data_IF_418346442500
#
_entry.id   IF_418346442500
#
_cell.length_a   1.000
_cell.length_b   1.000
_cell.length_c   1.000
_cell.angle_alpha   90.00
_cell.angle_beta   90.00
_cell.angle_gamma   90.00
#
_symmetry.space_group_name_H-M   'P 1'
#
loop_
_entity.id
_entity.type
_entity.pdbx_description
1 polymer ?
#
# COMPACT_ATOMS: atom_id res chain seq x y z
N UNK A 1 -2.61 -15.32 8.22
CA UNK A 1 -2.00 -13.87 8.89
C UNK A 1 -3.20 -12.78 8.26
N UNK A 2 -3.80 -12.54 10.31
CA UNK A 2 -4.26 -11.37 9.58
C UNK A 2 -4.27 -10.29 8.63
N UNK A 3 -5.17 -9.68 8.12
CA UNK A 3 -5.15 -8.74 7.10
C UNK A 3 -4.88 -7.64 7.21
N UNK A 4 -4.18 -6.69 6.98
CA UNK A 4 -3.65 -4.84 7.57
C UNK A 4 -4.99 -4.49 7.27
N UNK A 5 -5.51 -3.52 8.06
CA UNK A 5 -6.36 -2.51 7.71
C UNK A 5 -5.73 -1.62 6.96
N UNK A 6 -6.73 -1.06 5.80
CA UNK A 6 -6.23 -0.13 5.11
C UNK A 6 -5.31 1.33 5.53
N UNK A 7 -6.12 1.47 6.67
CA UNK A 7 -5.12 2.73 7.16
C UNK A 7 -3.91 2.03 7.73
N UNK A 8 -3.40 0.96 8.37
CA UNK A 8 -2.45 0.36 8.46
C UNK A 8 -1.21 0.68 7.18
N UNK A 9 -1.88 -0.14 5.90
CA UNK A 9 -1.28 0.26 4.93
C UNK A 9 -1.05 1.29 4.46
N UNK A 10 -1.63 2.39 4.43
CA UNK A 10 -1.71 3.97 4.20
C UNK A 10 -0.41 4.33 5.34
N UNK A 11 -0.55 3.99 6.25
CA UNK A 11 0.86 4.43 6.96
C UNK A 11 2.22 3.86 6.30
N UNK A 12 2.27 2.40 5.96
CA UNK A 12 3.36 2.26 5.67
C UNK A 12 3.50 2.92 4.37
N UNK A 13 2.92 3.03 3.67
CA UNK A 13 3.14 3.73 2.44
C UNK A 13 3.56 5.01 2.92
N UNK A 14 2.89 5.82 3.65
CA UNK A 14 3.44 6.98 4.39
C UNK A 14 5.22 6.68 4.29
N UNK A 15 5.44 5.76 4.91
CA UNK A 15 6.90 5.47 5.78
C UNK A 15 8.05 5.24 4.68
N UNK A 16 7.26 4.41 3.75
CA UNK A 16 7.99 4.34 2.30
C UNK A 16 8.56 5.56 1.66
N UNK A 17 7.52 6.31 1.53
CA UNK A 17 7.30 7.70 0.45
C UNK A 17 8.28 8.63 1.47
N UNK A 18 8.60 8.96 2.64
CA UNK A 18 9.29 9.53 3.75
C UNK A 18 10.74 8.91 3.46
N UNK A 19 10.91 7.59 3.52
CA UNK A 19 11.98 7.20 3.53
C UNK A 19 12.80 7.65 2.21
N UNK A 20 12.13 7.78 0.66
CA UNK A 20 12.39 8.21 -0.77
C UNK A 20 12.67 9.42 -0.67
N UNK A 21 12.53 10.31 0.16
CA UNK A 21 13.01 11.62 0.29
C UNK A 21 14.10 11.98 0.86
N UNK A 22 14.79 10.79 1.75
CA UNK A 22 15.90 11.49 1.97
C UNK A 22 16.70 11.41 1.17
N UNK A 23 18.19 12.24 1.19
CA UNK A 23 19.31 12.29 0.15
C UNK A 23 20.27 11.36 0.59
N UNK A 24 21.29 11.54 -0.20
CA UNK A 24 21.95 10.13 -0.68
C UNK A 24 22.05 9.00 -0.71
N UNK A 25 20.15 8.62 -0.81
CA UNK A 25 19.84 7.32 -0.70
C UNK A 25 20.63 6.18 -1.89
N UNK A 26 21.16 4.67 -1.58
CA UNK A 26 21.55 4.09 -2.04
C UNK A 26 20.39 3.56 -3.37
N UNK A 27 20.68 3.58 -4.39
CA UNK A 27 19.98 3.10 -5.67
C UNK A 27 19.41 1.64 -5.33
N UNK A 28 20.14 1.12 -4.96
CA UNK A 28 19.09 -0.47 -4.59
C UNK A 28 18.06 -0.19 -3.77
N UNK A 29 18.30 0.42 -2.39
CA UNK A 29 17.71 0.69 -1.69
C UNK A 29 16.54 1.81 -1.97
N UNK A 30 16.56 2.19 -3.03
CA UNK A 30 15.22 3.22 -3.35
C UNK A 30 14.87 2.23 -4.57
N UNK A 31 15.22 1.55 -5.35
CA UNK A 31 14.41 -0.07 -6.20
C UNK A 31 14.08 -0.65 -4.94
N UNK A 32 14.01 -1.29 -3.86
CA UNK A 32 13.69 -2.10 -2.88
C UNK A 32 12.17 -1.42 -2.27
N UNK A 33 12.70 0.13 -2.02
CA UNK A 33 11.42 0.77 -1.48
C UNK A 33 10.11 1.10 -2.59
N UNK A 34 10.72 1.30 -3.72
CA UNK A 34 9.84 1.91 -4.66
C UNK A 34 8.70 0.18 -5.30
N UNK A 35 9.37 -0.91 -5.10
CA UNK A 35 8.90 -2.54 -5.39
C UNK A 35 7.87 -2.28 -4.23
N UNK A 36 8.80 -1.96 -3.24
CA UNK A 36 7.15 -2.54 -1.89
C UNK A 36 6.34 -1.18 -1.37
N UNK A 37 6.49 -0.37 -2.11
CA UNK A 37 5.10 1.21 -2.23
C UNK A 37 4.20 0.35 -3.60
N UNK A 38 4.80 -0.32 -4.48
CA UNK A 38 4.10 -0.93 -5.85
C UNK A 38 2.89 -2.23 -5.02
N UNK A 39 3.83 -2.91 -3.78
CA UNK A 39 3.11 -4.28 -3.36
C UNK A 39 1.88 -3.79 -2.63
N UNK A 40 2.08 -2.05 -1.71
CA UNK A 40 1.17 -1.86 -0.52
C UNK A 40 0.35 -1.41 -1.39
N UNK A 41 0.48 -0.53 -2.41
CA UNK A 41 -0.63 0.38 -3.34
C UNK A 41 -1.70 -1.19 -4.05
N UNK A 42 -1.14 -1.79 -4.68
CA UNK A 42 -2.09 -2.81 -4.59
C UNK A 42 -2.43 -3.68 -3.85
N UNK A 43 -2.37 -4.06 -2.36
CA UNK A 43 -3.06 -4.35 -1.67
C UNK A 43 -4.03 -3.28 -1.09
N UNK A 44 -4.03 -2.24 -1.18
CA UNK A 44 -4.52 -0.48 -0.74
C UNK A 44 -5.95 -1.00 -2.06
N UNK A 45 -5.63 -0.80 -3.49
CA UNK A 45 -6.72 -1.14 -3.89
C UNK A 45 -7.40 -2.53 -3.79
N UNK A 46 -7.15 -3.92 -3.63
CA UNK A 46 -7.76 -4.69 -3.41
C UNK A 46 -8.45 -4.56 -2.44
N UNK A 47 -8.46 -4.05 -1.19
CA UNK A 47 -9.00 -3.98 -0.29
C UNK A 47 -10.00 -3.39 -0.62
N UNK A 48 -9.88 -1.74 -0.99
CA UNK A 48 -10.98 -1.20 -1.71
C UNK A 48 -12.00 -1.65 -3.08
N UNK A 49 -11.43 -2.84 -3.96
CA UNK A 49 -12.34 -2.94 -4.68
C UNK A 49 -13.27 -4.24 -3.89
N UNK A 50 -12.55 -4.84 -2.42
CA UNK A 50 -13.33 -5.89 -2.24
C UNK A 50 -14.84 -5.36 -1.46
N UNK A 51 -14.52 -4.53 -0.44
CA UNK A 51 -15.39 -3.44 -0.23
C UNK A 51 -16.24 -2.91 -0.92
N UNK A 52 -15.83 -2.62 -2.35
CA UNK A 52 -17.12 -1.90 -3.48
C UNK A 52 -17.69 -3.31 -3.64
N UNK A 53 -17.24 -4.58 -4.00
CA UNK A 53 -18.06 -5.86 -4.09
C UNK A 53 -18.88 -6.64 -3.44
N UNK A 54 -18.48 -6.13 -2.48
CA UNK A 54 -19.37 -6.74 -1.08
C UNK A 54 -20.70 -5.53 -0.72
N UNK A 55 -20.58 -4.02 -1.09
CA UNK A 55 -21.48 -2.76 -1.41
C UNK A 55 -22.62 -3.30 -2.57
N UNK A 56 -21.88 -3.39 -3.73
CA UNK A 56 -23.01 -3.51 -4.50
C UNK A 56 -23.37 -5.72 -4.98
N UNK A 57 -22.43 -6.47 -4.04
CA UNK A 57 -23.42 -7.77 -3.97
C UNK A 57 -25.13 -7.62 -3.07
N UNK A 58 -24.80 -6.59 -2.00
CA UNK A 58 -26.05 -6.62 -0.70
C UNK A 58 -27.37 -5.89 -1.32
N UNK A 59 -26.71 -4.91 -2.80
CA UNK A 59 -27.89 -4.35 -3.17
C UNK A 59 -28.66 -4.74 -4.14
N UNK A 60 -28.01 -6.21 -4.89
CA UNK A 60 -29.59 -6.97 -5.81
C UNK A 60 -30.39 -7.67 -4.79
#
# INVERSE_FOLDING_TARGET
MEEKTYAELEAELNEIIKKMKEPNQDLNVSADLYKKGQEILQKMEKTLNDLAVMVEGETK
#
